data_IF_532500065084
#
_entry.id   IF_532500065084
#
_cell.length_a   1.000
_cell.length_b   1.000
_cell.length_c   1.000
_cell.angle_alpha   90.00
_cell.angle_beta   90.00
_cell.angle_gamma   90.00
#
_symmetry.space_group_name_H-M   'P 1'
#
loop_
_entity.id
_entity.type
_entity.pdbx_description
1 polymer ?
#
# COMPACT_ATOMS: atom_id res chain seq x y z
N UNK A 1 -10.40 14.83 0.43
CA UNK A 1 -10.79 13.94 -0.78
C UNK A 1 -10.84 12.54 -0.37
N UNK A 2 -11.05 11.95 -0.03
CA UNK A 2 -11.33 10.41 0.37
C UNK A 2 -11.31 9.09 -0.72
N UNK A 3 -10.81 8.96 -1.29
CA UNK A 3 -10.84 7.55 -2.29
C UNK A 3 -11.74 6.44 -1.16
N UNK A 4 -12.77 6.83 -1.41
CA UNK A 4 -13.64 5.21 -0.71
C UNK A 4 -14.09 4.50 -1.57
N UNK A 5 -12.89 3.91 -1.85
CA UNK A 5 -12.76 2.75 -3.21
C UNK A 5 -12.84 1.37 -2.47
N UNK A 6 -14.26 1.06 -2.64
CA UNK A 6 -14.39 -0.38 -2.10
C UNK A 6 -14.26 -1.58 -3.13
N UNK A 7 -13.51 -0.95 -3.98
CA UNK A 7 -13.08 -1.95 -4.81
C UNK A 7 -11.62 -1.62 -5.56
N UNK A 8 -11.00 -1.10 -4.87
CA UNK A 8 -9.36 -0.86 -5.13
C UNK A 8 -9.03 -2.46 -5.60
N UNK A 9 -8.32 -2.38 -6.92
CA UNK A 9 -7.44 -3.46 -6.55
C UNK A 9 -5.69 -3.47 -7.13
N UNK A 10 -5.24 -4.64 -7.48
CA UNK A 10 -3.44 -4.57 -7.86
C UNK A 10 -3.38 -3.66 -9.02
N UNK A 11 -4.13 -3.79 -9.95
CA UNK A 11 -4.46 -3.78 -12.01
C UNK A 11 -4.44 -2.10 -11.72
N UNK A 12 -5.03 -1.78 -10.56
CA UNK A 12 -4.92 -0.27 -10.87
C UNK A 12 -3.69 0.75 -10.50
N UNK A 13 -2.56 -0.02 -10.34
CA UNK A 13 -1.64 0.51 -10.23
C UNK A 13 -0.72 -0.38 -11.15
N UNK A 14 -0.86 -0.83 -11.69
CA UNK A 14 0.30 -2.15 -12.45
C UNK A 14 0.66 -1.01 -13.73
N UNK A 15 0.20 0.03 -13.95
CA UNK A 15 0.50 0.77 -14.75
C UNK A 15 2.26 1.65 -14.60
N UNK A 16 2.23 2.04 -13.00
CA UNK A 16 3.21 2.85 -12.26
C UNK A 16 4.21 1.53 -12.01
N UNK A 17 5.59 2.32 -12.45
CA UNK A 17 6.36 1.25 -11.70
C UNK A 17 6.48 0.88 -10.27
N UNK A 18 6.51 -0.69 -9.45
CA UNK A 18 7.13 -0.31 -8.23
C UNK A 18 8.20 -1.42 -8.36
N UNK A 19 8.34 -1.32 -6.68
CA UNK A 19 9.52 -2.73 -6.23
C UNK A 19 8.28 -3.40 -5.63
N UNK A 20 8.64 -4.95 -6.20
CA UNK A 20 7.97 -5.96 -4.99
C UNK A 20 8.79 -5.79 -3.46
N UNK A 21 8.56 -5.73 -2.63
CA UNK A 21 9.74 -5.98 -0.71
C UNK A 21 9.05 -6.95 -0.35
N UNK A 22 7.87 -7.33 -0.68
CA UNK A 22 7.65 -8.45 0.43
C UNK A 22 8.69 -9.84 0.15
N UNK A 23 8.77 -10.29 1.46
CA UNK A 23 8.84 -11.79 1.62
C UNK A 23 7.84 -12.41 2.86
N UNK A 24 7.32 -12.90 1.65
CA UNK A 24 6.11 -13.89 1.74
C UNK A 24 4.40 -13.43 1.86
N UNK A 25 4.49 -12.04 1.50
CA UNK A 25 3.67 -11.38 1.54
C UNK A 25 3.87 -10.52 0.27
N UNK A 26 2.54 -10.06 -0.49
CA UNK A 26 2.70 -9.18 -1.71
C UNK A 26 2.53 -7.70 -0.84
N UNK A 27 3.94 -7.14 -1.48
CA UNK A 27 4.16 -5.44 -0.88
C UNK A 27 4.59 -5.17 -2.08
N UNK A 28 3.78 -3.76 -2.53
CA UNK A 28 4.18 -3.21 -3.74
C UNK A 28 4.88 -2.02 -3.08
N UNK A 29 5.84 -1.26 -3.36
CA UNK A 29 5.94 -0.05 -3.09
C UNK A 29 6.03 0.94 -4.48
N UNK A 30 5.29 1.90 -4.29
CA UNK A 30 5.77 2.65 -5.25
C UNK A 30 5.89 4.30 -5.10
N UNK A 31 6.81 4.86 -5.77
CA UNK A 31 7.46 6.35 -5.56
C UNK A 31 6.66 6.99 -5.99
N UNK A 32 6.35 8.39 -5.38
CA UNK A 32 5.80 9.36 -5.63
C UNK A 32 6.81 10.79 -5.58
N UNK A 33 6.29 11.59 -6.44
CA UNK A 33 6.74 12.78 -6.76
C UNK A 33 7.16 13.53 -5.92
N UNK A 34 6.24 13.66 -4.36
CA UNK A 34 6.44 14.71 -3.38
C UNK A 34 7.94 13.55 -2.41
N UNK A 35 8.62 12.58 -2.84
CA UNK A 35 9.26 11.55 -2.01
C UNK A 35 8.81 10.70 -1.09
N UNK A 36 7.36 10.55 -0.82
CA UNK A 36 6.90 9.63 -0.13
C UNK A 36 6.71 8.60 -1.40
N UNK A 37 6.11 7.30 -0.64
CA UNK A 37 5.85 6.08 -1.36
C UNK A 37 4.61 5.61 -0.71
N UNK A 38 3.89 5.13 -2.15
CA UNK A 38 2.88 4.24 -1.41
C UNK A 38 2.83 2.99 -1.19
N UNK A 39 1.85 2.52 -0.32
CA UNK A 39 2.46 0.68 -0.13
C UNK A 39 1.01 0.11 -0.05
N UNK A 40 1.25 -0.82 -1.16
CA UNK A 40 0.09 -2.04 -1.18
C UNK A 40 0.77 -2.80 -0.44
N UNK A 41 -0.01 -3.54 0.58
CA UNK A 41 0.06 -4.70 1.02
C UNK A 41 -0.73 -5.80 0.92
N UNK A 42 -0.71 -6.76 0.58
CA UNK A 42 -1.46 -8.38 0.42
C UNK A 42 -1.09 -9.67 0.76
N UNK A 43 -2.21 -10.67 0.95
CA UNK A 43 -1.52 -11.66 0.95
C UNK A 43 -1.69 -13.05 0.24
N UNK A 44 -2.63 -12.22 -0.94
CA UNK A 44 -2.50 -12.83 -2.23
C UNK A 44 -2.92 -11.76 -3.61
N UNK A 45 -2.65 -12.09 -4.86
CA UNK A 45 -3.20 -11.17 -6.00
C UNK A 45 -4.58 -10.92 -6.51
N UNK A 46 -5.37 -12.08 -6.33
CA UNK A 46 -6.33 -12.31 -6.74
C UNK A 46 -7.69 -12.14 -5.66
N UNK A 47 -7.22 -11.15 -4.90
CA UNK A 47 -8.03 -10.39 -3.57
C UNK A 47 -7.55 -8.84 -3.56
N UNK A 48 -8.48 -8.02 -3.22
CA UNK A 48 -8.09 -6.61 -3.03
C UNK A 48 -7.11 -6.51 -2.21
N UNK A 49 -5.73 -5.51 -2.16
CA UNK A 49 -4.74 -5.19 -0.99
C UNK A 49 -5.82 -5.42 0.71
N UNK A 50 -5.26 -5.32 1.06
CA UNK A 50 -5.29 -5.70 2.53
C UNK A 50 -5.58 -4.56 2.94
N UNK A 51 -4.28 -3.89 2.74
CA UNK A 51 -3.69 -2.66 3.70
C UNK A 51 -3.31 -1.55 2.05
N UNK A 52 -3.82 -0.16 2.71
CA UNK A 52 -2.97 0.63 1.25
C UNK A 52 -2.83 2.01 2.32
N UNK A 53 -1.28 2.18 2.32
CA UNK A 53 -1.08 3.18 3.03
C UNK A 53 0.12 4.26 2.85
N UNK A 54 0.33 5.43 3.50
CA UNK A 54 1.90 6.43 2.52
C UNK A 54 2.76 6.31 3.34
N UNK A 55 3.45 6.54 3.19
CA UNK A 55 5.53 6.67 4.10
C UNK A 55 5.84 7.56 3.72
N UNK A 56 6.64 8.42 4.30
CA UNK A 56 7.44 8.75 4.15
C UNK A 56 8.86 8.90 4.04
N UNK A 57 9.93 9.56 3.72
CA UNK A 57 11.22 9.50 3.24
C UNK A 57 11.86 8.59 4.43
N UNK A 58 11.38 8.64 5.45
CA UNK A 58 11.80 7.83 6.72
C UNK A 58 11.24 6.60 7.38
N UNK A 59 10.58 6.08 5.96
CA UNK A 59 9.36 4.95 6.47
C UNK A 59 8.48 4.63 7.54
N UNK A 60 8.10 6.09 7.75
CA UNK A 60 7.22 6.48 8.78
C UNK A 60 5.65 6.49 8.18
N UNK A 61 4.91 6.36 8.66
CA UNK A 61 3.06 5.96 7.91
C UNK A 61 2.93 7.54 8.32
N UNK A 62 2.63 8.25 7.09
CA UNK A 62 1.88 9.89 7.15
C UNK A 62 0.62 9.47 6.70
N UNK A 63 -0.64 8.08 6.20
CA UNK A 63 -1.51 8.05 6.06
C UNK A 63 -1.84 7.07 5.46
N UNK A 64 -3.36 6.57 6.33
CA UNK A 64 -4.06 5.18 5.78
C UNK A 64 -5.37 5.06 5.24
N UNK A 65 -4.92 4.56 3.66
CA UNK A 65 -6.49 5.01 3.10
C UNK A 65 -7.15 3.53 3.21
N UNK A 66 -6.77 2.42 3.61
CA UNK A 66 -7.17 1.28 3.93
C UNK A 66 -6.58 0.51 5.06
N UNK A 67 -7.29 -0.49 5.77
CA UNK A 67 -6.73 -1.51 6.62
C UNK A 67 -5.91 -0.95 7.59
N UNK A 68 -6.64 0.15 8.30
CA UNK A 68 -5.90 0.53 9.53
C UNK A 68 -5.94 -0.33 10.79
N UNK A 69 -6.54 -1.34 11.25
CA UNK A 69 -6.84 -2.44 12.05
C UNK A 69 -5.26 -3.65 11.93
N UNK A 70 -4.82 -3.53 10.99
CA UNK A 70 -3.38 -3.80 10.89
C UNK A 70 -2.36 -3.47 11.24
N UNK A 71 -2.00 -1.55 11.72
CA UNK A 71 -1.09 -1.43 11.93
C UNK A 71 -0.96 -1.48 13.38
N UNK A 72 -2.08 -1.66 14.16
CA UNK A 72 -1.82 -1.92 15.59
C UNK A 72 -1.26 -3.55 15.92
N UNK A 73 -1.38 -4.35 14.90
CA UNK A 73 -0.53 -5.23 15.28
C UNK A 73 0.71 -5.29 14.72
N UNK A 74 1.46 -4.39 14.65
CA UNK A 74 2.84 -4.03 14.21
C UNK A 74 3.60 -3.59 15.54
N UNK A 75 4.15 -4.43 16.70
CA UNK A 75 5.13 -4.47 17.65
C UNK A 75 5.60 -2.90 17.04
#
# INVERSE_FOLDING_TARGET
MAIKGENITWEDFERFPHEDIGSGRYIYKYDMVDGNSLILNGNKLDSPPECIYIIDSNSSIKEVLKGADFLNTIP
#
